data_IF_354224079746
#
_entry.id   IF_354224079746
#
_cell.length_a   1.000
_cell.length_b   1.000
_cell.length_c   1.000
_cell.angle_alpha   90.00
_cell.angle_beta   90.00
_cell.angle_gamma   90.00
#
_symmetry.space_group_name_H-M   'P 1'
#
loop_
_entity.id
_entity.type
_entity.pdbx_description
1 polymer ?
#
# COMPACT_ATOMS: atom_id res chain seq x y z
N UNK A 1 -19.60 -5.58 3.56
CA UNK A 1 -19.62 -6.09 2.35
C UNK A 1 -18.95 -5.14 1.17
N UNK A 2 -18.93 -3.78 1.63
CA UNK A 2 -18.74 -3.08 0.54
C UNK A 2 -17.04 -2.62 0.14
N UNK A 3 -15.96 -2.85 1.62
CA UNK A 3 -14.74 -2.82 0.76
C UNK A 3 -14.35 -4.18 -0.26
N UNK A 4 -15.38 -5.38 0.25
CA UNK A 4 -14.46 -6.40 -1.34
C UNK A 4 -15.25 -6.30 -2.19
N UNK A 5 -16.59 -5.98 -2.69
CA UNK A 5 -16.95 -5.29 -3.54
C UNK A 5 -16.16 -4.49 -4.40
N UNK A 6 -15.53 -3.34 -3.61
CA UNK A 6 -14.82 -1.66 -3.97
C UNK A 6 -13.25 -1.78 -4.72
N UNK A 7 -12.75 -3.74 -4.07
CA UNK A 7 -11.76 -4.16 -4.30
C UNK A 7 -11.65 -5.01 -5.64
N UNK A 8 -12.93 -5.76 -5.13
CA UNK A 8 -13.01 -6.28 -7.03
C UNK A 8 -13.60 -5.93 -7.86
N UNK A 9 -14.06 -4.51 -7.75
CA UNK A 9 -14.01 -3.35 -8.90
C UNK A 9 -13.45 -2.48 -9.44
N UNK A 10 -12.12 -2.65 -8.63
CA UNK A 10 -10.63 -2.04 -9.14
C UNK A 10 -10.21 -3.20 -9.87
N UNK A 11 -10.32 -3.29 -11.31
CA UNK A 11 -10.31 -4.38 -11.87
C UNK A 11 -9.22 -2.86 -12.98
N UNK A 12 -8.25 -2.29 -12.15
CA UNK A 12 -7.75 -1.05 -12.56
C UNK A 12 -6.21 -1.65 -13.10
N UNK A 13 -5.39 -0.15 -13.97
CA UNK A 13 -4.23 -0.41 -14.37
C UNK A 13 -3.55 0.30 -13.62
N UNK A 14 -2.38 -0.25 -13.26
CA UNK A 14 -1.21 0.35 -12.14
C UNK A 14 -0.72 1.75 -13.72
N UNK A 15 -0.06 2.99 -13.18
CA UNK A 15 0.56 3.82 -14.52
C UNK A 15 1.63 3.18 -14.52
N UNK A 16 2.50 3.26 -13.65
CA UNK A 16 3.91 2.28 -13.81
C UNK A 16 3.74 0.99 -13.80
N UNK A 17 4.94 0.57 -14.52
CA UNK A 17 5.17 -1.22 -14.26
C UNK A 17 5.27 -1.71 -12.74
N UNK A 18 5.07 -3.08 -12.35
CA UNK A 18 4.55 -2.81 -10.66
C UNK A 18 5.96 -2.91 -10.28
N UNK A 19 6.73 -3.30 -10.97
CA UNK A 19 7.83 -3.28 -10.25
C UNK A 19 9.05 -1.82 -9.88
N UNK A 20 8.19 -0.63 -10.41
CA UNK A 20 8.58 0.51 -9.96
C UNK A 20 8.05 0.76 -8.58
N UNK A 21 6.98 0.26 -7.99
CA UNK A 21 6.60 0.49 -6.73
C UNK A 21 7.31 -0.62 -5.64
N UNK A 22 8.16 -1.39 -6.49
CA UNK A 22 8.80 -2.15 -5.19
C UNK A 22 9.58 -1.31 -4.52
N UNK A 23 10.12 -1.50 -3.36
CA UNK A 23 11.28 -1.07 -2.33
C UNK A 23 10.77 -1.11 -0.78
N UNK A 24 11.86 -0.49 -0.05
CA UNK A 24 11.16 -0.31 1.28
C UNK A 24 10.53 1.32 1.58
N UNK A 25 9.60 1.54 2.19
CA UNK A 25 8.96 2.55 2.54
C UNK A 25 9.34 3.32 4.01
N UNK A 26 9.87 4.30 4.54
CA UNK A 26 9.83 4.37 5.57
C UNK A 26 9.07 5.69 6.00
N UNK A 27 8.11 5.22 7.53
CA UNK A 27 7.82 5.72 7.77
C UNK A 27 8.03 6.73 9.40
N UNK A 28 8.29 7.43 10.09
CA UNK A 28 8.59 7.93 11.41
C UNK A 28 8.03 7.22 12.62
N UNK A 29 6.55 6.85 12.56
CA UNK A 29 5.86 6.70 13.49
C UNK A 29 5.25 4.75 13.71
N UNK A 30 5.49 4.73 12.18
CA UNK A 30 4.72 3.19 11.98
C UNK A 30 6.44 2.39 11.50
N UNK A 31 7.43 3.20 11.28
CA UNK A 31 8.54 2.09 10.88
C UNK A 31 8.51 2.19 9.28
N UNK A 32 9.00 0.77 9.41
CA UNK A 32 9.53 0.37 7.72
C UNK A 32 8.85 -0.63 7.58
N UNK A 33 8.01 -0.11 6.01
CA UNK A 33 6.87 -1.14 4.96
C UNK A 33 7.53 -1.62 3.90
N UNK A 34 7.39 -2.65 3.59
CA UNK A 34 7.90 -3.35 2.55
C UNK A 34 6.92 -3.52 1.39
N UNK A 35 7.05 -3.42 0.21
CA UNK A 35 6.31 -3.70 -0.86
C UNK A 35 7.65 -4.30 -1.83
N UNK A 36 6.95 -5.50 -2.38
CA UNK A 36 7.59 -7.01 -3.01
C UNK A 36 6.22 -7.35 -4.24
N UNK A 37 7.05 -7.75 -5.14
CA UNK A 37 6.39 -8.72 -6.07
C UNK A 37 6.37 -9.79 -6.05
N UNK A 38 5.24 -10.61 -6.08
CA UNK A 38 5.16 -11.84 -5.45
C UNK A 38 4.24 -12.30 -6.55
N UNK A 39 4.17 -13.69 -7.29
CA UNK A 39 3.55 -13.96 -8.43
C UNK A 39 2.69 -13.18 -9.16
N UNK A 40 3.88 -12.18 -9.63
CA UNK A 40 2.93 -11.33 -10.64
C UNK A 40 2.23 -10.02 -9.83
N UNK A 41 1.88 -10.10 -8.64
CA UNK A 41 1.22 -9.21 -7.78
C UNK A 41 1.93 -8.32 -7.14
N UNK A 42 1.76 -7.22 -6.43
CA UNK A 42 2.49 -6.93 -5.55
C UNK A 42 2.00 -6.98 -4.08
N UNK A 43 2.74 -7.04 -3.06
CA UNK A 43 2.40 -7.21 -1.32
C UNK A 43 3.46 -6.17 -0.41
N UNK A 44 2.10 -5.97 0.64
CA UNK A 44 2.76 -4.69 1.33
C UNK A 44 3.01 -5.78 2.70
N UNK A 45 4.01 -5.40 3.25
CA UNK A 45 4.22 -5.82 4.39
C UNK A 45 4.31 -4.89 5.68
N UNK A 46 4.59 -4.53 7.09
CA UNK A 46 4.49 -3.66 7.87
C UNK A 46 5.30 -4.26 8.79
N UNK A 47 7.10 -3.91 9.16
CA UNK A 47 7.54 -4.54 9.85
C UNK A 47 7.76 -4.28 11.57
N UNK A 48 6.74 -3.78 11.60
CA UNK A 48 6.56 -3.91 13.02
C UNK A 48 4.95 -4.50 13.54
N UNK A 49 4.30 -4.67 12.78
CA UNK A 49 3.21 -5.50 12.82
C UNK A 49 3.26 -6.50 11.30
N UNK A 50 3.84 -7.70 11.68
CA UNK A 50 3.42 -8.62 11.12
C UNK A 50 2.25 -9.39 10.38
N UNK A 51 1.27 -9.07 11.25
CA UNK A 51 -0.01 -8.84 10.59
C UNK A 51 -0.80 -8.58 9.97
N UNK A 52 -0.16 -7.38 9.57
CA UNK A 52 -0.48 -6.15 8.97
C UNK A 52 -0.14 -6.28 7.33
N UNK A 53 0.18 -7.56 6.76
CA UNK A 53 0.68 -7.96 5.07
C UNK A 53 -0.44 -8.63 4.17
N UNK A 54 -0.28 -7.99 2.96
CA UNK A 54 -1.49 -8.14 2.24
C UNK A 54 -1.30 -7.96 0.85
N UNK A 55 -1.87 -8.49 -0.30
CA UNK A 55 -1.85 -8.18 -1.51
C UNK A 55 -2.61 -6.75 -1.88
N UNK A 56 -1.43 -6.07 -2.72
CA UNK A 56 -1.92 -4.22 -3.32
C UNK A 56 -2.87 -4.60 -4.95
N UNK A 57 -3.82 -4.57 -4.66
CA UNK A 57 -4.65 -4.61 -6.01
C UNK A 57 -4.65 -2.89 -6.77
N UNK A 58 -4.32 -3.36 -7.57
CA UNK A 58 -4.94 -1.78 -8.54
C UNK A 58 -5.83 -1.00 -8.68
N UNK A 59 -6.25 -0.28 -8.57
CA UNK A 59 -7.74 0.59 -8.58
C UNK A 59 -7.35 1.38 -10.23
N UNK A 60 -6.67 2.60 -9.77
CA UNK A 60 -6.56 3.69 -10.49
C UNK A 60 -5.60 4.63 -10.65
N UNK A 61 -4.52 4.75 -11.60
CA UNK A 61 -3.80 5.65 -11.33
C UNK A 61 -2.37 5.10 -10.23
N UNK A 62 -2.04 5.80 -9.39
CA UNK A 62 -1.01 5.25 -8.43
C UNK A 62 -1.66 4.57 -7.19
N UNK A 63 -3.01 4.50 -7.10
CA UNK A 63 -3.84 4.07 -6.16
C UNK A 63 -4.18 2.59 -5.57
N UNK A 64 -3.68 1.64 -5.22
CA UNK A 64 -4.10 -0.04 -4.85
C UNK A 64 -4.91 0.12 -3.51
N UNK A 65 -5.56 -0.77 -3.86
CA UNK A 65 -6.14 -1.39 -2.53
C UNK A 65 -5.62 -2.15 -1.88
N UNK A 66 -5.64 -2.45 -0.37
CA UNK A 66 -4.72 -3.42 0.25
C UNK A 66 -5.74 -4.26 0.49
N UNK A 67 -5.57 -5.74 0.03
CA UNK A 67 -6.42 -6.47 0.24
C UNK A 67 -5.21 -7.57 1.95
N UNK A 68 -5.92 -7.78 3.05
CA UNK A 68 -5.32 -8.14 3.64
C UNK A 68 -5.35 -9.62 3.72
N UNK A 69 -4.27 -10.28 4.32
CA UNK A 69 -4.49 -12.05 4.51
C UNK A 69 -5.39 -12.25 5.59
N UNK A 70 -5.16 -11.76 6.60
CA UNK A 70 -6.32 -11.77 7.95
C UNK A 70 -7.36 -11.48 7.71
N UNK A 71 -8.12 -11.50 7.19
CA UNK A 71 -9.66 -11.24 6.82
C UNK A 71 -10.14 -10.79 8.38
N UNK A 72 -9.84 -10.84 9.51
CA UNK A 72 -10.55 -10.10 10.39
C UNK A 72 -10.19 -9.03 11.16
N UNK A 73 -9.11 -8.25 9.90
CA UNK A 73 -8.87 -7.62 10.15
C UNK A 73 -9.37 -6.04 9.56
N UNK A 74 -10.25 -5.27 10.46
CA UNK A 74 -10.99 -4.21 9.53
C UNK A 74 -10.23 -3.59 9.11
N UNK A 75 -9.20 -3.43 8.42
CA UNK A 75 -8.40 -2.83 8.15
C UNK A 75 -8.21 -2.13 6.96
N UNK A 76 -9.23 -2.26 5.63
CA UNK A 76 -9.04 -2.68 4.47
C UNK A 76 -8.76 -0.94 4.01
N UNK A 77 -7.76 -0.83 3.29
CA UNK A 77 -7.30 0.35 2.75
C UNK A 77 -6.71 0.86 1.48
N UNK A 78 -6.57 2.27 1.25
CA UNK A 78 -5.73 2.36 -0.55
C UNK A 78 -4.26 2.50 0.10
N UNK A 79 -4.06 2.46 -0.76
CA UNK A 79 -2.56 3.09 -0.49
C UNK A 79 -2.10 3.73 -1.98
N UNK A 80 -1.85 4.96 -1.10
CA UNK A 80 -1.96 5.80 -3.32
C UNK A 80 -0.06 6.42 -3.03
N UNK A 81 0.73 5.88 -3.74
CA UNK A 81 1.73 6.17 -4.64
C UNK A 81 2.71 7.45 -5.23
N UNK A 82 3.14 8.41 -4.34
CA UNK A 82 3.69 9.50 -4.93
C UNK A 82 4.86 9.30 -6.06
N UNK A 83 4.71 10.20 -6.82
CA UNK A 83 6.18 10.42 -7.80
C UNK A 83 6.56 11.52 -7.24
N UNK A 84 8.14 11.83 -7.20
CA UNK A 84 9.52 12.59 -7.39
C UNK A 84 8.91 13.03 -9.24
N UNK A 85 9.52 14.00 -9.75
CA UNK A 85 9.60 15.22 -10.56
C UNK A 85 10.54 14.35 -11.91
N UNK A 86 11.27 13.13 -11.35
CA UNK A 86 11.80 12.40 -12.26
C UNK A 86 10.88 11.32 -12.78
N UNK A 87 9.28 11.19 -12.29
CA UNK A 87 9.04 10.15 -12.58
C UNK A 87 8.63 8.45 -11.66
N UNK A 88 9.68 8.39 -10.50
CA UNK A 88 10.07 7.34 -9.79
C UNK A 88 9.42 7.51 -8.77
N UNK A 89 8.50 6.57 -8.39
CA UNK A 89 8.10 6.59 -6.75
C UNK A 89 9.05 6.73 -5.83
N UNK A 90 8.29 7.88 -4.99
CA UNK A 90 9.02 8.62 -3.93
C UNK A 90 8.79 8.45 -2.43
N UNK A 91 7.14 7.50 -2.58
CA UNK A 91 6.79 7.27 -1.15
C UNK A 91 5.36 7.14 -1.97
N UNK A 92 4.20 6.91 -0.30
CA UNK A 92 2.80 6.54 -0.38
C UNK A 92 2.90 6.75 0.93
N UNK A 93 1.10 7.54 0.73
CA UNK A 93 0.06 7.44 2.10
C UNK A 93 -1.00 6.74 2.20
N UNK A 94 -1.94 6.55 2.74
CA UNK A 94 -2.77 5.75 2.90
C UNK A 94 -4.01 6.34 3.38
N UNK A 95 -5.13 5.74 3.48
CA UNK A 95 -6.41 6.37 3.27
C UNK A 95 -7.50 4.96 3.87
N UNK A 96 -8.16 4.86 4.86
CA UNK A 96 -9.17 3.78 4.79
C UNK A 96 -10.10 4.12 3.34
N UNK A 97 -10.45 2.34 2.97
CA UNK A 97 -10.97 2.01 2.01
C UNK A 97 -12.49 2.76 2.43
N UNK A 98 -13.12 2.25 3.92
CA UNK A 98 -14.68 2.63 4.09
C UNK A 98 -14.43 3.33 5.35
N UNK A 99 -15.49 3.68 5.61
CA UNK A 99 -15.61 4.35 7.18
C UNK A 99 -15.94 3.21 8.26
N UNK A 100 -16.04 1.97 7.85
CA UNK A 100 -15.99 0.51 8.74
C UNK A 100 -14.33 0.46 9.03
N UNK A 101 -13.60 0.59 8.37
CA UNK A 101 -12.39 0.65 8.48
C UNK A 101 -11.79 1.56 9.76
N UNK A 102 -11.44 -0.01 10.81
CA UNK A 102 -11.28 0.65 12.30
C UNK A 102 -10.35 1.87 12.25
N UNK A 103 -10.61 3.18 12.89
CA UNK A 103 -9.55 4.20 12.92
C UNK A 103 -8.71 3.96 14.01
N UNK A 104 -7.92 2.21 14.68
CA UNK A 104 -7.15 2.73 15.61
C UNK A 104 -6.13 2.08 14.46
N UNK A 105 -6.21 2.41 13.21
CA UNK A 105 -4.88 1.94 12.53
C UNK A 105 -4.41 3.52 11.35
N UNK A 106 -4.42 4.51 11.90
CA UNK A 106 -4.17 5.76 11.93
C UNK A 106 -3.93 6.10 10.62
N UNK A 107 -4.21 5.73 9.19
CA UNK A 107 -3.76 5.51 8.03
C UNK A 107 -3.91 6.81 7.31
N UNK A 108 -4.61 7.61 7.69
CA UNK A 108 -4.23 9.14 7.38
C UNK A 108 -3.16 9.96 8.20
N UNK A 109 -2.87 9.45 9.04
CA UNK A 109 -1.25 10.35 9.23
C UNK A 109 -0.26 9.68 8.63
N UNK A 110 -0.19 8.51 8.27
CA UNK A 110 0.77 7.85 7.53
C UNK A 110 1.04 8.32 6.38
N UNK A 111 3.15 8.91 6.58
CA UNK A 111 3.21 9.61 5.30
C UNK A 111 5.09 8.54 5.26
N UNK A 112 4.49 7.98 4.13
CA UNK A 112 5.51 6.79 4.18
C UNK A 112 6.70 7.49 2.86
N UNK A 113 8.36 7.58 3.43
CA UNK A 113 8.99 7.89 1.99
C UNK A 113 9.92 6.53 1.87
N UNK A 114 9.81 6.51 0.06
CA UNK A 114 10.45 5.55 -0.79
C UNK A 114 11.96 5.66 0.07
N UNK A 115 12.69 4.74 0.50
CA UNK A 115 14.08 4.60 0.98
C UNK A 115 14.69 4.28 -0.73
N UNK A 116 16.13 5.26 -0.72
CA UNK A 116 16.67 5.20 -1.53
C UNK A 116 17.61 3.76 -1.48
N UNK A 117 17.60 2.82 -2.90
CA UNK A 117 18.07 1.82 -3.06
C UNK A 117 19.18 2.24 -2.54
N UNK A 118 20.47 2.07 -1.57
CA UNK A 118 21.45 2.33 -1.22
C UNK A 118 22.25 1.43 -2.42
N UNK A 119 22.99 2.19 -3.78
CA UNK A 119 24.49 1.38 -3.83
C UNK A 119 25.08 1.41 -3.10
N UNK A 120 25.09 0.25 -2.30
CA UNK A 120 26.71 -0.41 -1.53
C UNK A 120 27.16 -1.29 -2.30
#
# INVERSE_FOLDING_TARGET
>A
HDAEAAIQAAGGHAFLPLDAYVGVYHDVWRGDATVKKVGGKLRLVFSRTTELQGDLQPTKGNVFAVRWDNRSIMADALVNFRTGLNGAVSGMTMAPLSPTTDFSFDFQDLDFTKLANGSQ
#
